data_IF_590508452649
#
_entry.id   IF_590508452649
#
_cell.length_a   1.000
_cell.length_b   1.000
_cell.length_c   1.000
_cell.angle_alpha   90.00
_cell.angle_beta   90.00
_cell.angle_gamma   90.00
#
_symmetry.space_group_name_H-M   'P 1'
#
loop_
_entity.id
_entity.type
_entity.pdbx_description
1 polymer ?
#
# COMPACT_ATOMS: atom_id res chain seq x y z
N UNK A 1 13.62 -9.98 21.96
CA UNK A 1 13.62 -10.81 21.06
C UNK A 1 12.28 -12.10 20.80
N UNK A 2 11.81 -12.44 21.69
CA UNK A 2 10.68 -12.98 22.01
C UNK A 2 9.42 -12.83 21.76
N UNK A 3 9.22 -11.31 22.08
CA UNK A 3 8.32 -10.71 22.04
C UNK A 3 7.47 -10.55 20.26
N UNK A 4 8.60 -9.91 19.59
CA UNK A 4 8.35 -9.61 18.36
C UNK A 4 8.13 -10.99 17.50
N UNK A 5 8.69 -12.47 17.99
CA UNK A 5 8.45 -13.47 17.21
C UNK A 5 7.26 -13.78 17.27
N UNK A 6 6.29 -13.62 18.59
CA UNK A 6 4.48 -14.34 19.29
C UNK A 6 4.08 -13.16 18.33
N UNK A 7 4.57 -11.61 17.90
CA UNK A 7 3.74 -10.97 17.05
C UNK A 7 3.59 -11.19 15.91
N UNK A 8 4.54 -11.90 14.88
CA UNK A 8 4.29 -12.25 13.96
C UNK A 8 3.73 -13.56 13.86
N UNK A 9 3.78 -14.11 14.49
CA UNK A 9 2.44 -15.70 14.39
C UNK A 9 1.11 -15.41 14.86
N UNK A 10 0.81 -14.29 15.87
CA UNK A 10 -0.61 -13.76 15.92
C UNK A 10 -0.84 -12.98 14.48
N UNK A 11 -0.17 -12.23 13.85
CA UNK A 11 -0.63 -11.65 12.36
C UNK A 11 -1.18 -13.11 11.25
N UNK A 12 -0.20 -13.91 11.90
CA UNK A 12 -0.40 -14.89 10.42
C UNK A 12 -1.54 -15.94 10.78
N UNK A 13 -1.62 -15.91 12.48
CA UNK A 13 -3.06 -16.46 12.34
C UNK A 13 -4.24 -15.69 12.27
N UNK A 14 -4.20 -14.44 12.83
CA UNK A 14 -5.58 -13.96 12.25
C UNK A 14 -5.62 -13.58 11.13
N UNK A 15 -5.48 -14.33 10.07
CA UNK A 15 -6.09 -13.62 8.81
C UNK A 15 -6.93 -14.21 7.93
N UNK A 16 -7.76 -13.63 7.49
CA UNK A 16 -9.31 -13.69 7.57
C UNK A 16 -9.43 -14.93 6.55
N UNK A 17 -8.64 -15.50 5.62
CA UNK A 17 -8.47 -16.90 5.19
C UNK A 17 -8.51 -18.05 6.10
N UNK A 18 -8.59 -17.91 7.09
CA UNK A 18 -8.01 -18.64 8.59
C UNK A 18 -9.58 -18.90 9.46
N UNK A 19 -10.35 -18.11 9.89
CA UNK A 19 -11.23 -17.41 10.42
C UNK A 19 -12.64 -16.96 9.77
N UNK A 20 -13.70 -17.61 9.22
CA UNK A 20 -14.93 -17.15 9.04
C UNK A 20 -14.94 -15.66 9.68
N UNK A 21 -15.33 -14.83 8.34
CA UNK A 21 -15.76 -13.25 8.83
C UNK A 21 -16.67 -12.99 9.74
N UNK A 22 -17.11 -11.89 10.45
CA UNK A 22 -17.79 -11.53 11.66
C UNK A 22 -18.90 -11.47 10.53
N UNK A 23 -19.96 -11.22 11.96
CA UNK A 23 -21.54 -10.65 12.21
C UNK A 23 -21.65 -9.56 11.06
N UNK A 24 -20.66 -8.51 11.11
CA UNK A 24 -21.04 -7.46 10.36
C UNK A 24 -20.75 -7.48 8.94
N UNK A 25 -19.67 -8.76 9.05
CA UNK A 25 -19.09 -8.43 7.51
C UNK A 25 -19.90 -9.03 6.60
N UNK A 26 -20.34 -10.40 7.06
CA UNK A 26 -21.04 -11.16 6.53
C UNK A 26 -22.42 -10.08 6.37
N UNK A 27 -23.25 -9.22 6.92
CA UNK A 27 -24.26 -8.20 6.25
C UNK A 27 -24.02 -7.75 5.70
N UNK A 28 -22.54 -7.27 5.30
CA UNK A 28 -21.86 -6.16 4.12
C UNK A 28 -21.87 -7.38 2.71
N UNK A 29 -21.49 -7.91 3.10
CA UNK A 29 -21.50 -9.23 1.81
C UNK A 29 -22.78 -9.61 1.24
N UNK A 30 -23.81 -9.53 2.60
CA UNK A 30 -25.24 -10.04 1.83
C UNK A 30 -26.29 -8.79 1.25
N UNK A 31 -25.43 -8.08 1.33
CA UNK A 31 -25.94 -6.44 1.41
C UNK A 31 -25.32 -6.08 -0.08
N UNK A 32 -24.22 -6.51 -0.58
CA UNK A 32 -23.57 -6.45 -1.99
C UNK A 32 -24.20 -7.62 -2.68
N UNK A 33 -24.67 -8.61 -2.43
CA UNK A 33 -25.44 -9.79 -3.05
C UNK A 33 -26.78 -9.37 -3.54
N UNK A 34 -27.34 -8.79 -2.49
CA UNK A 34 -28.78 -8.12 -3.05
C UNK A 34 -28.77 -7.42 -3.77
N UNK A 35 -27.71 -6.37 -4.01
CA UNK A 35 -27.91 -5.26 -5.07
C UNK A 35 -27.44 -5.99 -6.65
N UNK A 36 -26.81 -7.54 -6.85
CA UNK A 36 -26.19 -7.94 -7.90
C UNK A 36 -27.76 -8.99 -8.07
N UNK A 37 -28.71 -9.41 -7.21
CA UNK A 37 -29.48 -10.56 -7.43
C UNK A 37 -30.88 -9.48 -7.74
N UNK A 38 -31.36 -10.22 -8.46
CA UNK A 38 -32.96 -9.79 -8.80
C UNK A 38 -33.99 -11.08 -8.34
N UNK A 39 -34.56 -10.73 -7.37
CA UNK A 39 -35.67 -11.21 -6.35
C UNK A 39 -36.72 -11.92 -7.38
N UNK A 40 -37.13 -11.38 -8.83
CA UNK A 40 -38.15 -12.15 -9.69
C UNK A 40 -37.62 -13.16 -10.58
N UNK A 41 -36.34 -12.68 -10.95
CA UNK A 41 -36.06 -14.12 -11.85
C UNK A 41 -35.14 -14.70 -11.58
N UNK A 42 -34.52 -14.83 -10.31
CA UNK A 42 -34.13 -15.76 -9.43
C UNK A 42 -32.58 -15.82 -10.32
N UNK A 43 -32.17 -14.89 -11.09
CA UNK A 43 -30.96 -15.04 -12.18
C UNK A 43 -29.72 -13.98 -11.30
N UNK A 44 -28.55 -14.30 -10.97
CA UNK A 44 -27.76 -13.37 -10.78
C UNK A 44 -27.45 -12.26 -12.15
N UNK A 45 -27.77 -10.46 -12.08
CA UNK A 45 -27.00 -10.25 -12.71
C UNK A 45 -25.37 -10.28 -13.25
N UNK A 46 -25.03 -11.01 -13.68
CA UNK A 46 -23.51 -11.59 -13.68
C UNK A 46 -23.01 -11.04 -14.87
N UNK A 47 -23.35 -10.16 -15.89
CA UNK A 47 -22.65 -9.76 -16.62
C UNK A 47 -23.29 -8.10 -16.97
N UNK A 48 -23.93 -7.60 -16.17
CA UNK A 48 -24.11 -6.12 -16.44
C UNK A 48 -23.59 -5.28 -14.81
N UNK A 49 -22.71 -4.78 -15.26
CA UNK A 49 -21.70 -3.74 -13.79
C UNK A 49 -22.62 -2.93 -13.45
N UNK A 50 -23.25 -2.44 -12.30
CA UNK A 50 -24.62 -1.40 -12.09
C UNK A 50 -23.45 -0.17 -12.54
N UNK A 51 -24.33 0.75 -12.78
CA UNK A 51 -23.88 2.28 -12.94
C UNK A 51 -22.85 3.01 -12.68
N UNK A 52 -21.85 3.37 -13.21
CA UNK A 52 -21.10 3.67 -12.68
C UNK A 52 -19.68 2.59 -11.44
N UNK A 53 -19.96 1.73 -11.22
CA UNK A 53 -19.21 0.65 -11.09
C UNK A 53 -18.24 -0.26 -11.92
N UNK A 54 -17.40 -0.97 -11.31
CA UNK A 54 -16.32 -1.62 -11.82
C UNK A 54 -16.37 -3.02 -11.21
N UNK A 55 -16.22 -4.17 -12.05
CA UNK A 55 -15.55 -4.97 -11.35
C UNK A 55 -13.94 -5.41 -10.69
N UNK A 56 -13.90 -5.81 -9.94
CA UNK A 56 -12.25 -6.01 -9.05
C UNK A 56 -12.06 -6.52 -10.03
N UNK A 57 -12.42 -7.64 -11.04
CA UNK A 57 -11.72 -8.31 -12.09
C UNK A 57 -11.05 -7.43 -13.14
N UNK A 58 -11.69 -6.52 -13.56
CA UNK A 58 -11.09 -5.72 -14.05
C UNK A 58 -10.05 -4.83 -13.71
N UNK A 59 -10.40 -4.06 -12.52
CA UNK A 59 -9.63 -3.28 -12.00
C UNK A 59 -8.39 -3.93 -11.32
N UNK A 60 -7.49 -4.87 -12.16
CA UNK A 60 -6.10 -5.42 -11.52
C UNK A 60 -4.93 -4.97 -12.53
N UNK A 61 -3.79 -4.90 -12.38
CA UNK A 61 -2.78 -5.00 -12.90
C UNK A 61 -1.20 -5.70 -12.60
N UNK A 62 -0.71 -6.00 -13.67
CA UNK A 62 0.10 -7.47 -13.66
C UNK A 62 1.63 -6.32 -13.97
N UNK A 63 3.14 -7.23 -13.53
CA UNK A 63 4.15 -6.51 -13.84
C UNK A 63 4.73 -7.78 -13.19
N UNK A 64 5.89 -8.49 -14.62
CA UNK A 64 6.75 -8.76 -14.27
C UNK A 64 8.68 -8.44 -14.06
N UNK A 65 9.12 -8.55 -13.20
CA UNK A 65 10.43 -7.73 -13.16
C UNK A 65 11.65 -9.02 -12.67
N UNK A 66 12.49 -8.93 -13.61
CA UNK A 66 13.76 -9.22 -13.32
C UNK A 66 14.39 -9.13 -12.08
N UNK A 67 14.87 -9.99 -11.21
CA UNK A 67 15.97 -9.40 -10.11
C UNK A 67 17.29 -9.59 -10.97
N UNK A 68 17.58 -8.65 -10.88
CA UNK A 68 18.77 -8.39 -11.50
C UNK A 68 20.20 -8.28 -10.19
N UNK A 69 21.33 -8.83 -10.88
CA UNK A 69 22.64 -8.25 -9.49
C UNK A 69 22.58 -6.98 -8.84
N UNK A 70 22.04 -5.94 -10.01
CA UNK A 70 22.44 -4.29 -8.92
C UNK A 70 21.20 -4.41 -7.68
N UNK A 71 19.92 -4.75 -7.93
CA UNK A 71 19.11 -4.97 -6.50
C UNK A 71 19.75 -6.13 -5.00
N UNK A 72 20.79 -6.23 -5.60
CA UNK A 72 21.64 -7.10 -4.13
C UNK A 72 21.81 -6.67 -3.19
N UNK A 73 21.67 -7.16 -1.90
CA UNK A 73 22.13 -7.10 -0.82
C UNK A 73 23.27 -7.71 -0.86
N UNK A 74 24.15 -7.05 0.18
CA UNK A 74 25.33 -8.08 0.77
C UNK A 74 25.46 -9.89 1.06
N UNK A 75 24.39 -10.24 0.76
CA UNK A 75 23.51 -11.63 1.50
C UNK A 75 23.18 -12.23 0.35
N UNK A 76 23.33 -11.69 -1.04
CA UNK A 76 23.25 -12.41 -2.47
C UNK A 76 21.34 -12.27 -2.27
N UNK A 77 20.42 -11.60 -1.92
CA UNK A 77 19.45 -11.15 -1.77
C UNK A 77 19.12 -10.67 -2.13
N UNK A 78 17.40 -10.16 -3.15
CA UNK A 78 16.78 -8.85 -3.68
C UNK A 78 16.72 -8.05 -2.61
N UNK A 79 17.20 -6.68 -2.02
CA UNK A 79 16.62 -5.27 -1.64
C UNK A 79 15.44 -5.52 -1.31
N UNK A 80 14.92 -5.12 0.02
CA UNK A 80 13.28 -4.90 0.40
C UNK A 80 13.07 -3.80 -0.40
N UNK A 81 13.84 -2.48 0.08
CA UNK A 81 13.28 -1.58 -0.67
C UNK A 81 12.74 -1.40 -2.50
N UNK A 82 14.03 -2.40 -2.94
CA UNK A 82 13.20 -2.77 -4.18
C UNK A 82 11.70 -2.90 -4.65
N UNK A 83 12.17 -4.17 -3.78
CA UNK A 83 10.06 -5.24 -3.67
C UNK A 83 9.47 -3.81 -3.47
N UNK A 84 9.35 -2.97 -2.26
CA UNK A 84 8.43 -2.19 -1.96
C UNK A 84 8.27 -1.07 -2.67
N UNK A 85 9.47 -0.28 -3.94
CA UNK A 85 9.41 0.64 -4.96
C UNK A 85 8.31 0.27 -5.88
N UNK A 86 8.20 -0.93 -6.26
CA UNK A 86 8.11 -1.33 -7.48
C UNK A 86 6.35 -1.92 -7.08
N UNK A 87 6.29 -2.48 -6.28
CA UNK A 87 5.11 -2.59 -5.92
C UNK A 87 3.74 -1.23 -5.64
N UNK A 88 4.61 -0.60 -5.15
CA UNK A 88 4.19 1.21 -4.76
C UNK A 88 3.73 1.43 -6.11
N UNK A 89 4.91 1.76 -7.12
CA UNK A 89 4.57 2.07 -8.71
C UNK A 89 3.74 1.38 -9.35
N UNK A 90 3.19 -0.08 -9.46
CA UNK A 90 2.31 -0.74 -10.02
C UNK A 90 0.86 -0.49 -9.06
N UNK A 91 0.79 -0.27 -7.49
CA UNK A 91 -0.70 0.19 -6.92
C UNK A 91 -1.00 1.67 -7.17
N UNK A 92 0.22 2.35 -7.26
CA UNK A 92 0.04 3.99 -8.03
C UNK A 92 -0.64 3.96 -9.46
N UNK A 93 0.04 3.05 -10.80
CA UNK A 93 -0.40 3.34 -11.90
C UNK A 93 -2.31 2.24 -11.88
N UNK A 94 -2.22 1.57 -10.99
CA UNK A 94 -3.31 0.55 -11.11
C UNK A 94 -4.41 1.46 -10.38
N UNK A 95 -4.31 2.42 -9.68
CA UNK A 95 -5.54 3.72 -9.12
C UNK A 95 -5.60 4.95 -10.11
N UNK A 96 -4.26 5.10 -10.54
CA UNK A 96 -4.39 6.06 -11.95
C UNK A 96 -5.38 5.69 -13.19
N UNK A 97 -5.10 4.44 -13.58
CA UNK A 97 -6.13 3.86 -14.61
C UNK A 97 -7.29 3.66 -14.77
N UNK A 98 -8.07 2.97 -13.15
CA UNK A 98 -9.15 3.27 -12.93
C UNK A 98 -10.01 4.27 -12.90
N UNK A 99 -8.92 5.07 -12.45
CA UNK A 99 -9.78 6.37 -11.58
C UNK A 99 -9.50 7.59 -12.85
N UNK A 100 -8.70 7.58 -13.29
CA UNK A 100 -8.50 8.64 -14.52
C UNK A 100 -8.01 9.68 -13.86
N UNK A 101 -7.63 9.98 -12.28
CA UNK A 101 -6.83 11.48 -11.94
C UNK A 101 -6.26 10.76 -10.74
N UNK A 102 -4.88 11.63 -10.46
CA UNK A 102 -3.54 11.52 -9.89
C UNK A 102 -4.15 10.88 -8.64
N UNK A 103 -3.57 10.22 -8.36
CA UNK A 103 -3.55 9.58 -6.59
C UNK A 103 -2.55 9.35 -5.96
N UNK A 104 -2.84 10.57 -4.87
CA UNK A 104 -1.86 10.52 -3.35
C UNK A 104 -2.11 9.62 -2.80
N UNK A 105 -0.64 9.53 -2.57
CA UNK A 105 -0.70 8.28 -1.13
C UNK A 105 -0.93 8.49 0.37
N UNK A 106 -1.88 7.89 0.70
CA UNK A 106 -2.54 8.09 1.99
C UNK A 106 -1.93 7.33 3.44
N UNK A 107 -1.56 6.45 3.26
CA UNK A 107 -0.89 5.31 4.05
C UNK A 107 -0.78 3.80 3.24
N UNK A 108 0.34 3.70 4.11
CA UNK A 108 0.92 2.17 3.88
C UNK A 108 0.96 1.12 5.32
N UNK A 109 0.49 0.13 4.85
CA UNK A 109 0.10 -0.94 5.99
C UNK A 109 1.61 -1.48 6.26
N UNK A 110 1.69 -2.21 7.63
CA UNK A 110 3.14 -2.63 8.14
C UNK A 110 3.25 -3.95 7.00
N UNK A 111 4.54 -3.89 6.37
CA UNK A 111 5.05 -4.71 5.23
C UNK A 111 5.49 -6.14 6.20
N UNK A 112 5.43 -7.25 6.08
CA UNK A 112 6.22 -8.25 7.12
C UNK A 112 7.01 -8.98 5.59
N UNK A 113 8.12 -9.26 5.36
CA UNK A 113 8.83 -10.35 4.49
C UNK A 113 8.51 -11.47 4.83
N UNK A 114 8.20 -12.73 4.65
CA UNK A 114 7.97 -14.07 4.51
C UNK A 114 8.94 -14.78 4.18
N UNK A 115 9.64 -14.31 2.98
CA UNK A 115 10.53 -15.48 2.49
C UNK A 115 11.21 -14.33 2.02
N UNK A 116 12.71 -14.55 1.58
CA UNK A 116 13.66 -14.16 1.35
C UNK A 116 13.66 -14.56 -0.22
N UNK A 117 14.06 -12.95 -1.16
CA UNK A 117 14.04 -13.79 -2.85
C UNK A 117 15.56 -13.28 -3.30
N UNK A 118 16.00 -14.75 -4.09
CA UNK A 118 16.84 -15.03 -4.48
C UNK A 118 17.06 -14.26 -6.05
N UNK A 119 18.12 -14.05 -6.29
CA UNK A 119 18.27 -13.21 -7.26
C UNK A 119 18.13 -14.42 -8.95
N UNK A 120 17.67 -13.56 -9.88
CA UNK A 120 17.85 -13.82 -11.46
C UNK A 120 17.00 -15.31 -11.07
N UNK A 121 16.20 -14.88 -10.35
CA UNK A 121 14.01 -15.41 -10.24
C UNK A 121 13.36 -14.34 -10.43
N UNK A 122 12.59 -15.05 -11.24
CA UNK A 122 11.07 -13.49 -11.65
C UNK A 122 10.47 -13.38 -10.57
N UNK A 123 10.21 -12.13 -10.60
CA UNK A 123 9.24 -11.66 -9.40
C UNK A 123 7.76 -10.91 -10.41
N UNK A 124 7.19 -11.94 -9.91
CA UNK A 124 5.49 -11.09 -9.86
C UNK A 124 4.72 -10.52 -9.38
N UNK A 125 4.81 -9.47 -9.82
CA UNK A 125 3.80 -8.34 -9.12
C UNK A 125 2.11 -8.54 -9.90
N UNK A 126 1.16 -8.51 -8.86
CA UNK A 126 -0.46 -8.03 -9.24
C UNK A 126 -0.73 -7.54 -7.71
N UNK A 127 -1.35 -6.36 -8.65
CA UNK A 127 -2.17 -5.18 -8.11
C UNK A 127 -3.61 -5.30 -8.38
N UNK A 128 -4.30 -5.25 -7.33
CA UNK A 128 -5.62 -5.24 -7.60
C UNK A 128 -6.22 -4.34 -6.60
N UNK A 129 -7.32 -3.78 -7.28
CA UNK A 129 -8.00 -2.39 -6.27
C UNK A 129 -9.11 -3.43 -5.87
N UNK A 130 -8.82 -3.08 -4.24
CA UNK A 130 -9.53 -4.60 -3.55
C UNK A 130 -10.82 -3.80 -2.62
N UNK A 131 -11.15 -2.26 -2.20
CA UNK A 131 -12.29 -1.39 -1.86
C UNK A 131 -11.90 -0.13 -2.04
N UNK A 132 -13.05 0.47 -2.31
CA UNK A 132 -13.36 2.00 -2.37
C UNK A 132 -14.43 2.59 -1.50
N UNK A 133 -14.14 3.78 -1.05
CA UNK A 133 -14.75 4.51 -0.52
C UNK A 133 -14.68 5.91 -0.68
N UNK A 134 -15.54 6.58 -0.46
CA UNK A 134 -15.45 7.58 -0.86
C UNK A 134 -14.65 8.63 -2.01
N UNK A 135 -13.77 9.23 -1.58
CA UNK A 135 -12.01 9.75 -2.26
C UNK A 135 -10.97 8.82 -2.15
N UNK A 136 -11.34 8.16 -1.17
CA UNK A 136 -10.03 6.48 -1.26
C UNK A 136 -10.39 5.61 -1.65
N UNK A 137 -9.27 4.85 -2.40
CA UNK A 137 -9.06 3.53 -2.75
C UNK A 137 -8.29 3.04 -2.41
N UNK A 138 -8.16 1.49 -1.66
CA UNK A 138 -6.97 0.53 -1.35
C UNK A 138 -7.09 -0.48 -2.47
N UNK A 139 -5.60 -0.64 -2.68
CA UNK A 139 -5.03 -1.54 -3.90
C UNK A 139 -4.44 -2.59 -2.87
N UNK A 140 -4.82 -3.96 -2.96
CA UNK A 140 -3.46 -4.91 -2.88
C UNK A 140 -2.52 -5.50 -3.86
N UNK A 141 -1.31 -5.06 -3.66
CA UNK A 141 -0.46 -5.76 -4.35
C UNK A 141 0.42 -7.21 -3.68
N UNK A 142 0.42 -8.00 -4.62
CA UNK A 142 0.88 -10.02 -4.24
C UNK A 142 1.98 -9.86 -5.09
N UNK A 143 2.96 -10.08 -4.52
CA UNK A 143 4.53 -10.05 -4.65
C UNK A 143 4.52 -11.80 -5.06
N UNK A 144 4.74 -12.42 -5.93
CA UNK A 144 4.83 -13.75 -6.49
C UNK A 144 6.58 -14.47 -6.78
N UNK A 145 7.67 -14.84 -6.48
CA UNK A 145 8.37 -15.19 -6.96
C UNK A 145 8.18 -16.55 -7.34
N UNK A 146 8.30 -16.48 -9.35
CA UNK A 146 8.16 -17.84 -10.19
C UNK A 146 9.53 -18.38 -10.25
N UNK A 147 10.06 -19.54 -10.14
CA UNK A 147 11.29 -20.28 -10.32
C UNK A 147 11.43 -20.89 -11.62
N UNK A 148 11.04 -20.57 -12.46
CA UNK A 148 11.19 -21.59 -14.11
C UNK A 148 11.71 -23.38 -13.90
N UNK A 149 12.64 -22.98 -13.54
CA UNK A 149 13.71 -24.18 -13.23
C UNK A 149 12.77 -25.53 -12.69
N UNK A 150 12.32 -24.96 -11.17
CA UNK A 150 11.06 -25.71 -10.41
C UNK A 150 9.45 -26.00 -10.43
N UNK A 151 9.31 -24.95 -11.85
CA UNK A 151 7.95 -24.76 -11.61
C UNK A 151 7.34 -24.39 -10.80
N UNK A 152 7.38 -23.81 -9.47
CA UNK A 152 6.99 -23.11 -8.62
C UNK A 152 6.99 -21.86 -8.49
N UNK A 153 5.30 -21.39 -8.05
CA UNK A 153 5.37 -20.13 -7.89
C UNK A 153 5.55 -20.12 -6.44
N UNK A 154 5.48 -18.84 -5.70
CA UNK A 154 5.97 -18.86 -4.02
C UNK A 154 5.42 -17.04 -3.82
N UNK A 155 4.40 -16.84 -2.97
CA UNK A 155 4.24 -15.76 -2.40
C UNK A 155 5.03 -15.17 -1.46
N UNK A 156 5.69 -14.39 -2.08
CA UNK A 156 6.81 -13.48 -0.71
C UNK A 156 5.80 -12.50 0.24
N UNK A 157 5.66 -11.55 -0.21
CA UNK A 157 4.40 -10.22 0.28
C UNK A 157 3.78 -10.19 -0.05
N UNK A 158 2.64 -9.62 0.74
CA UNK A 158 1.38 -9.09 0.00
C UNK A 158 1.39 -7.24 0.59
N UNK A 159 1.37 -6.93 -0.09
CA UNK A 159 1.42 -4.78 0.66
C UNK A 159 -0.16 -4.62 0.06
N UNK A 160 -0.62 -3.61 1.07
CA UNK A 160 -1.86 -2.48 1.27
C UNK A 160 -1.20 -1.68 1.01
N UNK A 161 -1.61 -0.63 0.00
CA UNK A 161 -1.71 0.64 0.11
C UNK A 161 -2.89 1.36 -0.28
N UNK A 162 -2.88 2.57 0.86
CA UNK A 162 -4.41 3.31 0.40
C UNK A 162 -3.85 5.02 -0.21
N UNK A 163 -4.50 5.18 -1.28
CA UNK A 163 -4.64 6.38 -1.89
C UNK A 163 -5.78 6.87 -1.95
N UNK A 164 -5.62 8.22 -1.79
CA UNK A 164 -6.69 9.52 -1.86
C UNK A 164 -6.38 9.89 -3.07
N UNK A 165 -7.79 10.59 -4.13
CA UNK A 165 -7.99 10.71 -5.16
C UNK A 165 -8.26 12.18 -5.29
N UNK A 166 -7.41 13.25 -5.94
CA UNK A 166 -7.96 14.55 -5.99
C UNK A 166 -9.06 14.87 -6.33
N UNK A 167 -10.48 15.60 -6.50
CA UNK A 167 -10.95 16.08 -6.89
C UNK A 167 -13.07 15.75 -6.27
N UNK A 168 -14.15 16.52 -6.77
CA UNK A 168 -15.57 16.19 -6.11
C UNK A 168 -16.35 15.40 -6.36
N UNK A 169 -15.89 14.58 -7.49
CA UNK A 169 -16.30 13.47 -7.72
C UNK A 169 -15.76 12.17 -7.06
N UNK A 170 -16.73 10.88 -6.48
CA UNK A 170 -16.12 10.14 -5.80
C UNK A 170 -15.79 8.79 -6.79
N UNK A 171 -14.40 8.16 -5.78
CA UNK A 171 -14.43 7.22 -6.58
C UNK A 171 -14.75 5.85 -7.40
N UNK A 172 -14.33 5.34 -8.22
CA UNK A 172 -15.19 4.24 -9.11
C UNK A 172 -15.49 3.79 -8.11
N UNK A 173 -16.63 2.93 -8.42
CA UNK A 173 -16.95 1.70 -6.97
C UNK A 173 -16.11 0.47 -7.40
N UNK A 174 -15.73 -0.49 -6.55
CA UNK A 174 -15.27 -1.58 -6.82
C UNK A 174 -16.26 -2.38 -6.48
N UNK A 175 -16.85 -4.05 -7.33
CA UNK A 175 -17.60 -4.87 -6.68
C UNK A 175 -16.96 -6.17 -6.75
N UNK A 176 -16.61 -7.16 -6.12
CA UNK A 176 -16.42 -8.20 -6.15
C UNK A 176 -17.43 -9.32 -6.60
N UNK A 177 -16.92 -10.05 -7.59
CA UNK A 177 -17.75 -11.32 -8.81
C UNK A 177 -17.16 -12.63 -7.84
N UNK A 178 -16.49 -12.89 -7.18
CA UNK A 178 -16.09 -14.42 -6.77
C UNK A 178 -15.45 -14.33 -5.11
N UNK A 179 -15.62 -15.67 -4.62
CA UNK A 179 -15.80 -15.44 -2.99
C UNK A 179 -14.45 -14.79 -2.98
N UNK A 180 -13.61 -14.87 -3.12
CA UNK A 180 -12.14 -14.82 -2.65
C UNK A 180 -11.95 -13.65 -2.78
N UNK A 181 -12.49 -12.48 -4.08
CA UNK A 181 -12.97 -11.08 -4.26
C UNK A 181 -13.64 -10.32 -2.83
N UNK A 182 -14.80 -11.59 -2.42
CA UNK A 182 -15.79 -11.05 -1.52
C UNK A 182 -14.55 -10.94 -0.41
N UNK A 183 -13.66 -12.35 0.06
CA UNK A 183 -12.79 -11.92 1.16
C UNK A 183 -11.94 -11.04 1.29
N UNK A 184 -11.41 -11.03 0.60
CA UNK A 184 -10.56 -9.40 0.00
C UNK A 184 -11.71 -8.18 0.56
N UNK A 185 -12.33 -7.78 -0.16
CA UNK A 185 -13.37 -6.85 0.07
C UNK A 185 -12.97 -6.22 1.26
N UNK A 186 -13.78 -7.31 2.09
CA UNK A 186 -13.74 -7.47 3.23
C UNK A 186 -12.19 -7.20 4.24
N UNK A 187 -11.28 -7.59 3.65
CA UNK A 187 -9.81 -7.50 4.59
C UNK A 187 -9.71 -5.75 4.09
N UNK A 188 -9.83 -5.73 3.27
CA UNK A 188 -9.86 -3.94 2.52
C UNK A 188 -10.92 -3.03 3.83
N UNK A 189 -12.25 -3.22 4.01
CA UNK A 189 -12.76 -2.47 4.84
C UNK A 189 -12.26 -2.41 6.21
N UNK A 190 -11.95 -3.81 6.69
CA UNK A 190 -11.40 -3.57 8.05
C UNK A 190 -9.84 -3.16 8.31
N UNK A 191 -9.26 -2.87 7.00
CA UNK A 191 -7.94 -2.02 7.17
C UNK A 191 -8.16 -0.81 7.87
N UNK A 192 -9.68 -0.18 6.40
CA UNK A 192 -9.71 1.67 6.80
C UNK A 192 -9.89 1.47 7.62
N UNK A 193 -10.28 0.97 8.90
CA UNK A 193 -10.65 1.20 9.86
C UNK A 193 -9.92 1.70 11.06
N UNK A 194 -8.91 1.03 10.66
CA UNK A 194 -7.21 1.29 11.95
C UNK A 194 -6.50 2.07 11.42
N UNK A 195 -6.16 3.21 10.62
CA UNK A 195 -5.62 4.18 10.58
C UNK A 195 -6.23 5.48 11.20
N UNK A 196 -8.07 5.75 11.02
CA UNK A 196 -9.14 6.32 11.30
C UNK A 196 -8.16 6.17 13.03
N UNK A 197 -8.25 5.05 13.67
CA UNK A 197 -8.01 5.51 15.40
C UNK A 197 -6.79 5.64 15.70
N UNK A 198 -5.50 5.55 14.54
CA UNK A 198 -4.09 5.91 14.80
C UNK A 198 -3.81 7.49 14.99
N UNK A 199 -4.80 8.17 14.06
CA UNK A 199 -4.67 9.34 14.17
C UNK A 199 -5.20 10.23 15.15
N UNK A 200 -5.75 9.85 15.85
CA UNK A 200 -6.20 10.45 16.96
C UNK A 200 -4.79 10.46 17.82
N UNK A 201 -3.68 9.63 18.03
CA UNK A 201 -2.48 9.34 18.72
C UNK A 201 -1.64 10.38 18.34
N UNK A 202 -1.54 10.88 16.94
CA UNK A 202 -0.56 11.57 16.10
C UNK A 202 -0.81 13.23 16.48
N UNK A 203 -2.27 13.63 17.12
CA UNK A 203 -2.15 15.19 17.20
C UNK A 203 -1.59 15.75 17.96
N UNK A 204 -0.93 14.55 19.03
CA UNK A 204 -0.53 15.02 20.21
C UNK A 204 1.33 15.41 20.20
N UNK A 205 1.79 14.89 19.33
CA UNK A 205 3.50 14.96 18.65
C UNK A 205 3.49 16.14 17.97
N UNK A 206 2.73 17.05 17.58
CA UNK A 206 2.96 18.37 16.99
C UNK A 206 3.75 19.66 17.10
N UNK A 207 3.40 19.59 18.64
CA UNK A 207 3.80 20.57 19.43
C UNK A 207 5.46 20.75 19.62
N UNK A 208 5.99 19.61 19.58
CA UNK A 208 7.24 19.98 20.33
C UNK A 208 8.33 20.49 18.95
N UNK A 209 7.90 20.31 17.91
CA UNK A 209 8.46 21.19 16.57
C UNK A 209 9.05 22.83 16.81
N UNK A 210 8.20 23.55 17.07
CA UNK A 210 8.78 24.80 17.73
C UNK A 210 9.34 24.99 18.59
N UNK A 211 10.03 24.31 19.69
CA UNK A 211 10.73 24.69 20.38
C UNK A 211 12.78 24.73 20.31
N UNK A 212 12.80 24.12 19.23
CA UNK A 212 14.10 23.48 18.62
C UNK A 212 14.85 24.73 17.49
N UNK A 213 14.26 26.13 17.43
CA UNK A 213 14.37 26.87 16.53
C UNK A 213 15.41 28.45 17.71
N UNK A 214 15.08 28.56 18.91
CA UNK A 214 15.78 29.51 19.41
C UNK A 214 17.07 29.43 20.49
N UNK A 215 17.49 28.04 19.91
CA UNK A 215 18.92 28.16 20.58
C UNK A 215 20.41 28.08 20.25
N UNK A 216 20.01 29.00 18.69
CA UNK A 216 21.63 29.47 17.98
C UNK A 216 21.76 30.69 18.00
N UNK A 217 21.94 31.21 18.48
CA UNK A 217 22.96 32.80 18.70
C UNK A 217 24.22 32.50 17.97
N UNK A 218 25.08 32.56 16.90
CA UNK A 218 26.84 32.75 16.52
C UNK A 218 26.96 34.08 17.55
N UNK A 219 27.97 33.31 18.18
CA UNK A 219 29.08 33.66 18.80
C UNK A 219 29.73 34.65 18.27
N UNK A 220 30.07 36.08 18.23
CA UNK A 220 31.08 36.82 17.24
C UNK A 220 32.90 36.43 17.50
N UNK A 221 32.85 36.10 16.85
CA UNK A 221 34.77 36.51 16.84
C UNK A 221 35.19 37.41 16.37
N UNK A 222 36.15 38.49 16.85
CA UNK A 222 36.77 39.59 16.48
C UNK A 222 37.75 39.07 15.17
N UNK A 223 37.80 40.09 14.42
CA UNK A 223 38.73 40.05 13.09
C UNK A 223 40.08 40.72 14.21
N UNK A 224 41.15 40.09 13.48
CA UNK A 224 42.67 40.41 13.66
C UNK A 224 43.15 41.35 12.45
N UNK A 225 43.29 42.62 13.00
CA UNK A 225 44.05 43.45 11.51
C UNK A 225 45.29 43.47 11.24
N UNK A 226 45.00 42.81 9.88
CA UNK A 226 46.60 42.76 9.42
C UNK A 226 46.60 43.91 8.44
N UNK A 227 47.92 44.78 9.36
CA UNK A 227 48.31 46.10 8.63
C UNK A 227 48.92 45.53 7.22
N UNK A 228 48.72 46.27 5.96
CA UNK A 228 49.84 46.46 5.11
C UNK A 228 49.69 47.57 4.41
N UNK A 229 51.20 48.25 4.08
CA UNK A 229 51.80 49.33 3.93
C UNK A 229 51.05 49.21 2.48
N UNK A 230 50.46 50.65 1.80
CA UNK A 230 50.87 51.20 0.10
C UNK A 230 51.41 52.56 0.60
N UNK A 231 52.44 53.23 0.24
CA UNK A 231 53.19 53.71 -0.80
C UNK A 231 52.50 54.12 -1.89
N UNK A 232 51.91 55.50 -1.61
CA UNK A 232 52.23 56.56 -2.96
C UNK A 232 51.87 58.14 -2.52
N UNK A 233 52.57 58.96 -3.18
CA UNK A 233 52.12 60.33 -3.38
C UNK A 233 52.65 61.67 -3.02
N UNK A 234 53.86 62.21 -2.44
CA UNK A 234 54.52 63.29 -2.99
C UNK A 234 56.16 63.13 -2.76
#
# INVERSE_FOLDING_TARGET
RSSQCCTKKKFQESGIFKQPPTQEERDLLHKLFLEDFDPETYILKSDECPVGAIWMQDAKLTNVVICQPEFENLYNKVFGGFLMRNAFELAWATTYILSGRRPKTYHTDDIWFRRPVELGSLLHYESQVVYTRDNFVQVNVNATVIKPVKGTKEITNVFHFTFSLDGENPAPRVIPRSYPESMLYIEGNGTWIKPCQTESLQQVTVTTKSTALAMAQPTHRKPVAIMNQKTKGA
#
